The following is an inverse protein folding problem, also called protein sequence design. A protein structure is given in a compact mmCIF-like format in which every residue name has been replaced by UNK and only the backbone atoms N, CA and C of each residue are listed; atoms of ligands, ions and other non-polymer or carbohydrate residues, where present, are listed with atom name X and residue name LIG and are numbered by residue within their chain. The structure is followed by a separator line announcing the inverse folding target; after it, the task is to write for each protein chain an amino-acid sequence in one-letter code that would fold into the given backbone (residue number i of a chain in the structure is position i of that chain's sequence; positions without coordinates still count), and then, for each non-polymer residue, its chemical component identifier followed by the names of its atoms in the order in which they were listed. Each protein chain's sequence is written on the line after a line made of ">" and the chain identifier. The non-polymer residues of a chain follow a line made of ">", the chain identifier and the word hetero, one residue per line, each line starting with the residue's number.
data_IF_439598461329
#
_entry.id   IF_439598461329
#
_cell.length_a   1.000
_cell.length_b   1.000
_cell.length_c   1.000
_cell.angle_alpha   90.00
_cell.angle_beta   90.00
_cell.angle_gamma   90.00
#
_symmetry.space_group_name_H-M   'P 1'
#
loop_
_entity.id
_entity.type
_entity.pdbx_description
1 polymer ?
#
# COMPACT_ATOMS: atom_id res chain seq x y z
N UNK A 1 39.29 -37.53 14.12
CA UNK A 1 38.85 -36.71 15.51
C UNK A 1 39.49 -36.07 16.03
N UNK A 2 39.36 -34.43 16.22
CA UNK A 2 38.05 -33.99 16.15
C UNK A 2 37.46 -32.87 15.19
N UNK A 3 36.65 -33.20 14.86
CA UNK A 3 35.83 -31.81 14.00
C UNK A 3 35.14 -30.83 15.39
N UNK A 4 35.11 -29.38 14.87
CA UNK A 4 35.31 -28.26 15.44
C UNK A 4 34.22 -27.73 14.96
N UNK A 5 32.88 -28.24 14.58
CA UNK A 5 31.27 -27.24 14.10
C UNK A 5 31.27 -25.82 14.38
N UNK A 6 30.44 -25.19 14.61
CA UNK A 6 29.69 -24.03 15.12
C UNK A 6 30.79 -22.61 14.24
N UNK A 7 29.85 -21.97 13.39
CA UNK A 7 29.61 -21.08 13.42
C UNK A 7 29.07 -19.87 11.98
N UNK A 8 27.78 -19.90 12.20
CA UNK A 8 27.00 -19.16 11.62
C UNK A 8 27.03 -18.36 10.33
N UNK A 9 25.93 -18.18 9.41
CA UNK A 9 25.41 -17.28 8.89
C UNK A 9 25.71 -16.05 8.36
N UNK A 10 26.00 -15.42 7.34
CA UNK A 10 26.69 -14.20 6.72
C UNK A 10 25.42 -12.92 7.12
N UNK A 11 25.66 -11.97 7.56
CA UNK A 11 25.17 -10.75 7.12
C UNK A 11 25.42 -9.94 6.38
N UNK A 12 24.62 -9.94 5.12
CA UNK A 12 24.31 -9.04 4.12
C UNK A 12 25.35 -7.84 4.40
N UNK A 13 26.56 -7.75 3.73
CA UNK A 13 26.78 -6.16 4.06
C UNK A 13 27.06 -5.60 2.20
N UNK A 14 26.51 -4.33 2.22
CA UNK A 14 26.43 -3.72 1.13
C UNK A 14 27.81 -3.48 0.63
N UNK A 15 28.31 -3.80 -0.67
CA UNK A 15 29.19 -4.08 -1.69
C UNK A 15 30.42 -2.83 -1.35
N UNK A 16 31.13 -2.85 -0.24
CA UNK A 16 31.86 -1.37 -0.20
C UNK A 16 33.14 -1.39 -1.80
N UNK A 17 33.25 -0.46 -2.87
CA UNK A 17 34.18 -0.35 -3.23
C UNK A 17 35.39 0.64 -2.44
N UNK A 18 36.75 0.17 -2.48
CA UNK A 18 37.60 1.25 -1.82
C UNK A 18 38.14 1.63 -3.69
N UNK A 19 38.81 3.09 -3.77
CA UNK A 19 39.04 3.41 -4.14
C UNK A 19 40.88 3.85 -4.28
N UNK A 20 41.33 2.88 -5.28
CA UNK A 20 43.42 3.28 -4.66
C UNK A 20 43.49 4.29 -5.48
N UNK A 21 43.88 5.01 -4.51
CA UNK A 21 44.83 6.66 -5.31
C UNK A 21 46.72 5.93 -6.01
N UNK A 22 47.42 6.63 -6.61
CA UNK A 22 48.58 6.35 -7.32
C UNK A 22 49.61 6.28 -5.79
N UNK A 23 48.78 7.20 -4.65
CA UNK A 23 49.32 6.94 -2.93
C UNK A 23 49.12 6.29 -2.28
N UNK A 24 48.53 5.12 -2.50
CA UNK A 24 47.75 3.84 -1.81
C UNK A 24 46.75 4.24 -0.78
N UNK A 25 46.33 5.84 -0.61
CA UNK A 25 45.48 6.57 0.00
C UNK A 25 43.66 5.86 -0.20
N UNK A 26 43.50 5.14 0.65
CA UNK A 26 42.23 4.64 0.53
C UNK A 26 40.97 5.33 1.20
N UNK A 27 40.07 5.48 0.03
CA UNK A 27 38.99 6.69 0.81
C UNK A 27 37.78 5.83 1.13
N UNK A 28 37.09 5.74 1.92
CA UNK A 28 35.94 5.30 1.94
C UNK A 28 34.69 6.09 1.44
N UNK A 29 34.15 5.40 0.38
CA UNK A 29 33.08 5.84 -0.60
C UNK A 29 31.45 5.52 0.19
N UNK A 30 30.34 5.82 -0.05
CA UNK A 30 29.21 5.75 0.44
C UNK A 30 28.58 5.59 -1.04
N UNK A 31 27.69 4.14 -1.87
CA UNK A 31 27.11 4.24 -2.53
C UNK A 31 25.37 4.52 -2.32
N UNK A 32 24.54 5.51 -2.79
CA UNK A 32 23.33 5.68 -2.48
C UNK A 32 22.70 5.35 -3.54
N UNK A 33 21.67 4.56 -3.49
CA UNK A 33 20.45 4.03 -4.13
C UNK A 33 20.03 5.00 -5.33
N UNK A 34 19.01 5.35 -6.41
CA UNK A 34 18.71 6.57 -7.11
C UNK A 34 17.33 6.15 -6.15
N UNK A 35 17.10 6.64 -5.38
CA UNK A 35 15.44 7.05 -4.84
C UNK A 35 15.06 8.71 -5.77
N UNK A 36 13.56 8.26 -5.45
CA UNK A 36 12.94 9.30 -6.32
C UNK A 36 11.53 9.63 -5.86
N UNK A 37 11.05 10.76 -6.09
CA UNK A 37 10.15 11.22 -5.42
C UNK A 37 8.90 11.05 -6.29
N UNK A 38 7.33 10.29 -6.26
CA UNK A 38 6.61 9.82 -7.43
C UNK A 38 5.45 9.50 -7.03
N UNK A 39 4.24 10.09 -7.64
CA UNK A 39 3.01 10.06 -7.66
C UNK A 39 2.83 8.62 -7.93
N UNK A 40 1.78 7.33 -7.59
CA UNK A 40 1.29 6.44 -8.26
C UNK A 40 0.04 5.92 -7.41
N UNK A 41 -0.67 5.88 -8.90
CA UNK A 41 -1.96 5.73 -8.62
C UNK A 41 -1.77 4.25 -8.06
N UNK A 42 -3.28 4.17 -6.77
CA UNK A 42 -4.08 2.47 -6.55
C UNK A 42 -5.27 2.59 -7.07
N UNK A 43 -5.71 1.29 -7.50
CA UNK A 43 -6.71 1.21 -7.77
C UNK A 43 -7.96 1.27 -6.88
N UNK A 44 -7.61 0.57 -5.87
CA UNK A 44 -8.42 0.02 -4.80
C UNK A 44 -8.90 1.21 -4.06
N UNK A 45 -8.07 2.33 -3.57
CA UNK A 45 -8.37 3.21 -2.87
C UNK A 45 -8.48 4.58 -3.80
N UNK A 46 -8.78 4.84 -5.13
CA UNK A 46 -8.68 5.30 -6.19
C UNK A 46 -8.13 6.48 -5.87
N UNK A 47 -7.44 6.81 -5.65
CA UNK A 47 -5.89 8.17 -5.12
C UNK A 47 -4.50 8.16 -5.40
N UNK A 48 -4.30 8.94 -5.78
CA UNK A 48 -2.63 9.06 -5.98
C UNK A 48 -1.99 9.64 -4.63
N UNK A 49 -0.97 8.04 -4.08
CA UNK A 49 0.14 8.14 -3.38
C UNK A 49 1.29 8.43 -3.72
N UNK A 50 1.95 9.49 -2.49
CA UNK A 50 3.62 9.75 -2.69
C UNK A 50 3.84 9.06 -2.41
N UNK A 51 5.22 8.26 -2.85
CA UNK A 51 6.00 7.90 -1.95
C UNK A 51 7.72 8.30 -2.81
N UNK A 52 8.79 7.71 -1.70
CA UNK A 52 10.06 7.72 -1.77
C UNK A 52 10.24 6.31 -2.62
N UNK A 53 10.65 6.15 -3.71
CA UNK A 53 10.96 4.78 -4.36
C UNK A 53 12.45 4.60 -5.30
N UNK A 54 12.34 3.53 -5.02
CA UNK A 54 13.66 3.45 -6.09
C UNK A 54 13.80 3.09 -7.45
N UNK A 55 14.72 3.44 -8.27
CA UNK A 55 14.25 3.17 -9.94
C UNK A 55 14.00 1.98 -10.30
N UNK A 56 14.59 0.60 -9.04
CA UNK A 56 14.35 -0.48 -8.87
C UNK A 56 12.76 -1.04 -8.65
N UNK A 57 12.64 -0.55 -7.65
CA UNK A 57 10.94 -0.47 -7.30
C UNK A 57 9.69 -0.35 -8.28
N UNK A 58 9.98 1.05 -8.98
CA UNK A 58 9.11 1.07 -9.77
C UNK A 58 9.28 -0.05 -11.22
N UNK A 59 10.81 -0.24 -11.57
CA UNK A 59 10.54 -1.64 -12.37
C UNK A 59 9.42 -2.51 -12.07
N UNK A 60 9.70 -3.19 -10.48
CA UNK A 60 9.32 -4.44 -10.17
C UNK A 60 7.94 -4.29 -9.87
N UNK A 61 7.21 -2.63 -9.50
CA UNK A 61 5.71 -2.23 -9.65
C UNK A 61 5.50 -2.53 -11.28
N UNK A 62 5.69 -2.09 -12.00
CA UNK A 62 5.26 -2.30 -13.95
C UNK A 62 5.34 -3.62 -14.24
N UNK A 63 6.32 -4.36 -13.54
CA UNK A 63 6.16 -6.16 -13.45
C UNK A 63 5.36 -6.79 -12.63
N UNK A 64 4.66 -6.40 -11.68
CA UNK A 64 3.58 -6.63 -11.31
C UNK A 64 1.93 -6.30 -11.84
N UNK A 65 2.32 -5.25 -12.54
CA UNK A 65 1.03 -4.63 -13.12
C UNK A 65 0.52 -3.41 -12.33
N UNK A 66 0.84 -3.40 -11.35
CA UNK A 66 0.51 -2.18 -10.57
C UNK A 66 0.79 -1.67 -9.20
N UNK A 67 0.57 -0.60 -8.50
CA UNK A 67 1.19 -0.48 -7.21
C UNK A 67 0.21 -1.19 -6.31
N UNK A 68 -0.61 -1.72 -5.98
CA UNK A 68 -1.41 -2.54 -5.03
C UNK A 68 -0.87 -4.36 -5.34
N UNK A 69 -1.18 -4.93 -6.36
CA UNK A 69 -0.65 -5.72 -6.42
C UNK A 69 1.15 -5.96 -6.26
N UNK A 70 2.00 -4.98 -6.30
CA UNK A 70 3.05 -5.26 -5.99
C UNK A 70 3.09 -4.84 -3.73
N UNK A 71 2.02 -4.35 -3.69
CA UNK A 71 2.07 -3.97 -2.24
C UNK A 71 1.41 -5.44 -1.13
N UNK A 72 0.51 -5.87 -2.28
CA UNK A 72 -0.08 -7.12 -1.21
C UNK A 72 1.03 -8.21 -1.78
N UNK A 73 1.45 -8.47 -2.85
CA UNK A 73 2.39 -9.83 -3.17
C UNK A 73 3.84 -9.85 -2.99
N UNK A 74 4.60 -8.59 -2.99
CA UNK A 74 5.93 -8.26 -2.81
C UNK A 74 6.29 -8.64 -1.46
N UNK A 75 7.56 -9.67 -1.53
CA UNK A 75 8.22 -9.78 -0.57
C UNK A 75 8.71 -8.70 -0.11
N UNK A 76 9.11 -7.63 -0.62
CA UNK A 76 9.56 -6.52 -0.08
C UNK A 76 9.21 -5.62 0.72
N UNK A 77 7.74 -5.65 0.56
CA UNK A 77 6.94 -5.16 1.80
C UNK A 77 6.70 -6.00 2.73
N UNK A 78 7.15 -6.05 3.96
CA UNK A 78 7.29 -6.77 5.29
C UNK A 78 5.56 -6.42 5.89
N UNK A 79 5.10 -7.52 6.41
CA UNK A 79 3.94 -7.24 6.85
C UNK A 79 4.11 -6.50 8.12
N UNK A 80 4.80 -6.94 8.94
CA UNK A 80 5.30 -6.59 10.40
C UNK A 80 6.34 -5.16 10.70
N UNK A 81 5.83 -4.06 9.83
CA UNK A 81 6.82 -2.62 9.87
C UNK A 81 5.56 -1.22 9.99
N UNK A 82 6.96 -0.24 10.45
CA UNK A 82 5.90 1.11 10.22
C UNK A 82 6.20 1.75 8.62
N UNK A 83 6.92 1.76 7.46
CA UNK A 83 7.15 2.44 6.32
C UNK A 83 6.32 2.40 5.03
N UNK A 84 5.81 3.55 4.93
CA UNK A 84 4.99 4.17 3.99
C UNK A 84 4.32 3.39 3.46
N UNK A 85 5.26 2.17 2.68
CA UNK A 85 4.63 1.16 1.75
C UNK A 85 3.55 0.17 2.51
N UNK A 86 4.17 0.41 3.88
CA UNK A 86 3.38 -0.92 4.88
C UNK A 86 1.99 -0.12 5.51
N UNK A 87 1.91 1.31 5.15
CA UNK A 87 0.87 1.92 5.87
C UNK A 87 -0.27 1.84 4.61
N UNK A 88 0.87 2.16 3.63
CA UNK A 88 -0.68 1.64 2.25
C UNK A 88 -1.14 0.46 1.96
N UNK A 89 -0.49 -0.62 2.41
CA UNK A 89 -0.95 -2.22 2.20
C UNK A 89 -2.01 -2.16 2.80
N UNK A 90 -1.77 -1.50 4.31
CA UNK A 90 -2.58 -2.05 6.06
C UNK A 90 -4.18 -1.46 5.23
N UNK A 91 -3.94 -0.08 4.57
CA UNK A 91 -4.87 0.86 3.96
C UNK A 91 -6.18 -0.02 3.19
N UNK A 92 -5.20 -0.51 1.78
CA UNK A 92 -5.88 -1.63 0.96
C UNK A 92 -6.57 -2.57 1.48
N UNK A 93 -5.50 -2.93 2.79
CA UNK A 93 -6.28 -4.81 3.39
C UNK A 93 -7.75 -4.21 4.17
N UNK A 94 -7.45 -3.14 4.71
CA UNK A 94 -8.97 -2.67 5.77
C UNK A 94 -10.21 -2.52 4.80
N UNK A 95 -9.46 -1.80 3.27
CA UNK A 95 -10.88 -1.18 2.56
C UNK A 95 -11.42 -2.69 2.24
N UNK A 96 -10.87 -3.65 1.19
CA UNK A 96 -10.98 -5.19 0.79
C UNK A 96 -11.94 -5.78 1.55
N UNK A 97 -11.69 -5.83 3.36
CA UNK A 97 -12.40 -6.32 4.44
C UNK A 97 -13.62 -5.38 4.21
N UNK A 98 -13.38 -4.38 4.42
CA UNK A 98 -14.80 -3.05 4.36
C UNK A 98 -15.44 -3.95 3.26
N UNK A 99 -14.95 -3.99 2.02
CA UNK A 99 -16.30 -4.35 1.00
C UNK A 99 -17.14 -5.70 1.08
N UNK A 100 -15.49 -6.51 1.56
CA UNK A 100 -16.26 -7.62 1.86
C UNK A 100 -17.41 -8.16 2.84
N UNK A 101 -17.48 -7.09 3.99
CA UNK A 101 -18.03 -6.94 4.81
C UNK A 101 -19.84 -6.71 4.67
N UNK A 102 -19.61 -5.16 3.99
CA UNK A 102 -20.68 -4.89 2.99
C UNK A 102 -21.25 -5.53 2.61
N UNK A 103 -20.66 -6.58 1.80
CA UNK A 103 -21.27 -7.55 0.34
C UNK A 103 -21.92 -8.28 0.84
N UNK A 104 -21.76 -9.13 2.58
CA UNK A 104 -22.30 -9.88 3.06
C UNK A 104 -23.17 -9.89 3.81
N UNK A 105 -23.31 -8.32 4.66
CA UNK A 105 -24.30 -7.79 4.95
C UNK A 105 -25.95 -7.01 3.49
N UNK A 106 -25.70 -7.21 2.13
CA UNK A 106 -26.06 -6.53 1.38
C UNK A 106 -26.94 -8.30 0.66
N UNK A 107 -26.32 -9.19 0.85
CA UNK A 107 -26.71 -10.28 0.40
C UNK A 107 -27.99 -10.86 1.51
N UNK A 108 -27.71 -10.44 3.06
CA UNK A 108 -28.34 -11.01 3.70
C UNK A 108 -29.80 -10.31 3.58
N UNK A 109 -29.59 -9.10 3.18
CA UNK A 109 -30.62 -8.07 3.14
C UNK A 109 -31.55 -8.14 2.16
N UNK A 110 -31.05 -9.00 1.06
CA UNK A 110 -31.61 -9.82 -0.05
C UNK A 110 -31.36 -8.93 -1.36
N UNK A 111 -30.64 -8.08 -1.42
CA UNK A 111 -30.30 -7.13 -2.35
C UNK A 111 -29.50 -7.71 -3.42
N UNK A 112 -29.82 -7.51 -4.55
CA UNK A 112 -29.14 -8.07 -6.07
C UNK A 112 -27.95 -7.55 -5.60
N UNK A 113 -26.96 -8.76 -5.90
CA UNK A 113 -25.67 -8.52 -5.83
C UNK A 113 -24.99 -8.65 -7.54
N UNK A 114 -25.52 -7.54 -8.24
CA UNK A 114 -25.38 -7.38 -9.84
C UNK A 114 -24.80 -6.20 -9.73
N UNK A 115 -24.60 -5.36 -8.70
CA UNK A 115 -24.40 -3.68 -8.75
C UNK A 115 -23.14 -3.53 -8.07
N UNK A 116 -22.31 -4.29 -7.84
CA UNK A 116 -21.05 -4.19 -6.36
C UNK A 116 -20.11 -3.33 -6.78
N UNK A 117 -19.80 -2.26 -8.17
CA UNK A 117 -19.37 -1.30 -8.40
C UNK A 117 -19.80 0.04 -7.64
N UNK A 118 -21.10 -0.16 -7.60
CA UNK A 118 -21.64 1.05 -7.55
C UNK A 118 -22.08 1.31 -5.48
N UNK A 119 -22.17 0.33 -5.17
CA UNK A 119 -21.63 0.64 -3.28
C UNK A 119 -20.36 1.54 -2.75
N UNK A 120 -21.22 2.87 -2.72
CA UNK A 120 -20.29 4.15 -2.33
C UNK A 120 -19.72 3.35 -0.84
N UNK A 121 -17.97 3.40 -0.91
CA UNK A 121 -17.30 2.97 0.42
C UNK A 121 -18.22 4.60 1.19
N UNK A 122 -18.43 4.35 2.05
CA UNK A 122 -18.86 5.03 3.02
C UNK A 122 -17.90 6.04 3.25
N UNK A 123 -17.78 7.02 2.78
CA UNK A 123 -17.69 8.75 3.13
C UNK A 123 -18.86 9.04 3.80
N UNK A 124 -19.07 9.25 4.87
CA UNK A 124 -20.30 9.76 5.35
C UNK A 124 -19.43 10.94 5.05
N UNK A 125 -19.72 12.12 4.54
CA UNK A 125 -19.45 13.59 4.73
C UNK A 125 -20.91 14.11 5.17
N UNK A 126 -20.97 13.64 6.43
CA UNK A 126 -21.99 14.82 7.52
C UNK A 126 -21.83 15.87 6.69
N UNK A 127 -22.76 17.08 6.30
CA UNK A 127 -23.12 18.00 6.27
C UNK A 127 -24.09 18.42 5.10
N UNK A 128 -25.40 18.25 5.11
CA UNK A 128 -26.51 19.13 5.22
C UNK A 128 -27.77 18.63 5.65
N UNK A 129 -27.56 19.52 7.05
CA UNK A 129 -28.89 19.34 7.38
C UNK A 129 -30.00 20.38 6.86
N UNK A 130 -31.20 20.36 7.11
CA UNK A 130 -31.83 21.34 6.56
C UNK A 130 -32.36 21.57 4.72
N UNK A 131 -32.77 20.80 4.38
CA UNK A 131 -34.20 21.19 3.55
C UNK A 131 -35.31 19.76 4.26
N UNK A 132 -35.64 20.19 5.06
CA UNK A 132 -37.12 19.42 5.47
C UNK A 132 -37.89 20.11 5.22
N UNK A 133 -38.47 19.23 3.74
CA UNK A 133 -39.69 19.81 2.89
C UNK A 133 -41.13 19.21 4.02
N UNK A 134 -41.49 19.61 4.62
CA UNK A 134 -43.19 19.17 4.96
C UNK A 134 -43.85 19.97 4.34
N UNK A 135 -43.95 18.77 2.87
CA UNK A 135 -45.59 18.63 2.46
C UNK A 135 -45.95 17.91 3.34
N UNK A 136 -47.09 17.67 4.42
CA UNK A 136 -48.21 16.57 4.60
C UNK A 136 -49.81 17.23 3.77
N UNK A 137 -49.93 16.89 2.65
CA UNK A 137 -51.61 17.25 2.75
C UNK A 137 -52.36 16.25 3.26
N UNK A 138 -53.85 16.86 3.58
CA UNK A 138 -54.75 15.98 4.33
C UNK A 138 -54.76 15.59 5.85
N UNK A 139 -55.82 16.42 6.29
CA UNK A 139 -57.16 15.79 6.80
C UNK A 139 -58.12 16.80 7.32
N UNK A 140 -59.94 16.46 6.85
CA UNK A 140 -60.78 17.18 7.46
C UNK A 140 -61.77 18.40 7.67
N UNK A 141 -62.30 18.46 7.50
CA UNK A 141 -64.17 18.72 7.60
C UNK A 141 -63.92 20.39 8.47
#
# INVERSE_FOLDING_TARGET
>A
MVARDTGQIDPAEGSTMEKTSVLEIRTRRKWKPNVQMKRLYSEVLDEMLRFHVTTSALRTIDKYGGLDNYLLNSRHVSTEGFGEGQRARNRIVMTLKQREKLREEAIERGESVDDWDKIPLVGKKVKSNEEVGEGEDDAAA
#
